data_IF_470210658697
#
_entry.id   IF_470210658697
#
_cell.length_a   1.000
_cell.length_b   1.000
_cell.length_c   1.000
_cell.angle_alpha   90.00
_cell.angle_beta   90.00
_cell.angle_gamma   90.00
#
_symmetry.space_group_name_H-M   'P 1'
#
loop_
_entity.id
_entity.type
_entity.pdbx_description
1 polymer ?
#
# COMPACT_ATOMS: atom_id res chain seq x y z
N UNK A 1 11.82 19.74 23.11
CA UNK A 1 11.10 20.71 22.71
C UNK A 1 12.44 21.02 21.39
N UNK A 2 12.50 20.35 20.43
CA UNK A 2 11.16 20.48 18.98
C UNK A 2 11.84 18.92 18.61
N UNK A 3 10.78 18.41 18.42
CA UNK A 3 10.37 17.50 18.30
C UNK A 3 10.60 17.28 16.55
N UNK A 4 11.60 16.40 16.25
CA UNK A 4 12.18 16.57 14.84
C UNK A 4 11.89 15.83 14.12
N UNK A 5 10.56 15.25 13.64
CA UNK A 5 9.79 15.10 12.55
C UNK A 5 10.13 15.89 11.58
N UNK A 6 11.15 15.07 10.72
CA UNK A 6 11.62 15.77 9.30
C UNK A 6 10.68 15.85 8.53
N UNK A 7 9.84 16.95 7.70
CA UNK A 7 9.24 17.82 7.24
C UNK A 7 8.97 17.14 6.00
N UNK A 8 8.33 15.52 5.93
CA UNK A 8 8.06 14.66 4.65
C UNK A 8 7.33 15.62 3.89
N UNK A 9 8.02 16.22 2.35
CA UNK A 9 7.36 16.48 1.91
C UNK A 9 6.93 15.88 0.46
N UNK A 10 5.27 15.99 0.19
CA UNK A 10 4.69 14.21 -0.64
C UNK A 10 5.53 14.35 -1.95
N UNK A 11 5.74 13.66 -2.83
CA UNK A 11 6.27 13.65 -3.86
C UNK A 11 4.96 13.49 -5.06
N UNK A 12 4.04 14.74 -5.09
CA UNK A 12 2.60 14.83 -6.11
C UNK A 12 3.00 14.80 -7.58
N UNK A 13 3.97 14.43 -8.38
CA UNK A 13 5.04 14.81 -9.07
C UNK A 13 4.17 13.05 -9.43
N UNK A 14 5.10 12.45 -9.22
CA UNK A 14 5.16 10.98 -8.94
C UNK A 14 4.04 10.06 -8.40
N UNK A 15 3.47 10.60 -7.66
CA UNK A 15 1.99 9.81 -7.55
C UNK A 15 0.89 10.20 -8.52
N UNK A 16 1.09 11.34 -9.19
CA UNK A 16 0.38 11.60 -10.16
C UNK A 16 0.45 10.66 -11.54
N UNK A 17 2.07 10.63 -11.72
CA UNK A 17 2.70 9.64 -12.81
C UNK A 17 2.40 8.40 -12.97
N UNK A 18 2.10 7.63 -11.43
CA UNK A 18 1.91 6.38 -11.15
C UNK A 18 0.47 6.46 -10.81
N UNK A 19 -0.53 7.02 -10.97
CA UNK A 19 -1.78 7.20 -11.15
C UNK A 19 -2.34 7.31 -12.38
N UNK A 20 -1.26 7.95 -13.21
CA UNK A 20 -1.61 7.87 -15.05
C UNK A 20 -1.33 6.05 -15.38
N UNK A 21 -0.35 5.80 -14.66
CA UNK A 21 0.27 4.40 -15.58
C UNK A 21 -0.64 3.13 -14.83
N UNK A 22 -1.44 3.37 -13.71
CA UNK A 22 -2.56 2.43 -13.68
C UNK A 22 -3.78 2.66 -13.89
N UNK A 23 -3.59 3.60 -14.41
CA UNK A 23 -5.48 3.71 -14.81
C UNK A 23 -6.20 3.10 -16.06
N UNK A 24 -5.18 2.34 -16.43
CA UNK A 24 -5.65 1.28 -17.64
C UNK A 24 -5.24 -0.35 -16.77
N UNK A 25 -5.32 -0.30 -15.82
CA UNK A 25 -5.26 -1.79 -15.33
C UNK A 25 -6.72 -2.60 -14.89
N UNK A 26 -6.83 -3.68 -15.50
CA UNK A 26 -8.47 -4.63 -15.22
C UNK A 26 -8.64 -4.56 -13.85
N UNK A 27 -7.89 -5.18 -12.89
CA UNK A 27 -8.19 -4.80 -11.44
C UNK A 27 -8.43 -3.81 -10.13
N UNK A 28 -8.29 -2.68 -11.09
CA UNK A 28 -8.83 -1.54 -10.45
C UNK A 28 -10.29 -1.35 -10.72
N UNK A 29 -10.89 -0.42 -9.40
CA UNK A 29 -12.32 0.32 -9.57
C UNK A 29 -12.48 1.64 -10.27
N UNK A 30 -11.05 1.93 -9.22
CA UNK A 30 -11.07 3.59 -9.51
C UNK A 30 -9.01 3.98 -8.71
N UNK A 31 -9.02 5.11 -9.37
CA UNK A 31 -7.78 5.78 -8.61
C UNK A 31 -8.28 7.06 -8.08
N UNK A 32 -8.15 7.52 -6.46
CA UNK A 32 -8.60 8.55 -5.85
C UNK A 32 -7.16 9.28 -5.91
N UNK A 33 -7.08 10.61 -6.62
CA UNK A 33 -5.83 11.02 -6.37
C UNK A 33 -5.44 12.59 -5.16
N UNK A 34 -5.21 12.24 -4.50
CA UNK A 34 -5.44 13.18 -3.12
C UNK A 34 -6.80 13.55 -2.79
N UNK A 35 -7.13 12.37 -2.12
CA UNK A 35 -8.83 12.42 -1.83
C UNK A 35 -8.46 13.38 -0.40
N UNK A 36 -9.65 14.40 -0.20
CA UNK A 36 -9.66 14.93 0.65
C UNK A 36 -9.35 14.86 2.44
N UNK A 37 -9.89 13.68 2.42
CA UNK A 37 -9.44 12.48 3.84
C UNK A 37 -8.11 11.91 3.91
N UNK A 38 -7.34 11.84 2.81
CA UNK A 38 -5.68 11.42 2.46
C UNK A 38 -4.90 11.89 1.70
N UNK A 39 -4.88 13.86 1.64
CA UNK A 39 -4.42 14.59 0.89
C UNK A 39 -3.00 14.35 0.44
N UNK A 40 -2.40 13.16 0.99
CA UNK A 40 -0.58 13.21 0.86
C UNK A 40 -0.48 12.10 -0.11
N UNK A 41 -1.55 10.97 -0.68
CA UNK A 41 -1.33 9.76 -0.79
C UNK A 41 -2.46 9.55 -2.25
N UNK A 42 -2.40 8.41 -2.78
CA UNK A 42 -3.03 7.94 -4.17
C UNK A 42 -4.10 6.75 -3.37
N UNK A 43 -4.89 6.32 -3.42
CA UNK A 43 -5.90 5.25 -2.82
C UNK A 43 -6.54 4.90 -4.30
N UNK A 44 -5.98 3.60 -4.42
CA UNK A 44 -6.56 2.60 -5.52
C UNK A 44 -7.52 1.67 -5.28
N UNK A 45 -8.76 1.76 -5.52
CA UNK A 45 -9.93 1.03 -4.93
C UNK A 45 -9.74 -0.58 -6.14
N UNK A 46 -9.83 -1.45 -5.55
CA UNK A 46 -9.75 -2.68 -6.03
C UNK A 46 -11.36 -3.14 -6.96
N UNK A 47 -11.39 -4.19 -7.61
CA UNK A 47 -12.56 -4.72 -8.25
C UNK A 47 -13.10 -5.56 -6.88
N UNK A 48 -14.19 -5.63 -6.46
CA UNK A 48 -14.63 -6.21 -5.60
C UNK A 48 -15.07 -7.88 -6.08
N UNK A 49 -15.39 -8.16 -7.51
CA UNK A 49 -14.77 -9.34 -8.10
C UNK A 49 -14.04 -10.52 -7.93
N UNK A 50 -12.84 -9.79 -6.85
CA UNK A 50 -11.43 -10.14 -7.09
C UNK A 50 -11.63 -10.60 -5.02
N UNK A 51 -12.77 -10.31 -4.69
CA UNK A 51 -12.85 -10.91 -3.31
C UNK A 51 -14.19 -11.95 -2.75
N UNK A 52 -14.46 -12.21 -1.66
CA UNK A 52 -15.39 -12.70 -1.51
C UNK A 52 -16.62 -12.10 -0.78
N UNK A 53 -17.41 -11.58 -0.89
CA UNK A 53 -18.40 -10.16 -0.84
C UNK A 53 -18.62 -10.49 0.58
N UNK A 54 -19.23 -11.48 1.28
CA UNK A 54 -19.68 -12.22 2.40
C UNK A 54 -18.62 -11.73 2.99
N UNK A 55 -17.58 -11.58 2.91
CA UNK A 55 -16.35 -11.48 4.42
C UNK A 55 -16.01 -10.20 4.12
N UNK A 56 -15.25 -9.64 3.13
CA UNK A 56 -14.54 -8.34 2.69
C UNK A 56 -15.85 -7.52 2.03
N UNK A 57 -15.83 -6.24 2.74
CA UNK A 57 -16.84 -4.77 2.24
C UNK A 57 -15.85 -4.21 0.70
N UNK A 58 -14.86 -4.25 1.38
CA UNK A 58 -13.76 -3.10 -0.29
C UNK A 58 -12.26 -3.65 0.64
N UNK A 59 -11.73 -3.38 -0.46
CA UNK A 59 -10.12 -3.52 -0.68
C UNK A 59 -9.76 -2.54 -1.60
N UNK A 60 -8.30 -1.59 -0.79
CA UNK A 60 -7.64 -1.04 -1.90
C UNK A 60 -5.69 -0.83 -0.68
N UNK A 61 -5.32 -0.21 -2.59
CA UNK A 61 -4.18 0.32 -1.89
C UNK A 61 -4.05 2.15 -1.45
N UNK A 62 -3.51 2.08 -0.46
CA UNK A 62 -2.61 3.24 -0.76
C UNK A 62 -1.44 3.89 -0.58
N UNK A 63 -1.03 4.76 -1.44
CA UNK A 63 0.28 5.00 -1.65
C UNK A 63 0.81 6.72 -1.53
N UNK A 64 2.18 6.89 -0.40
CA UNK A 64 2.16 7.85 0.33
C UNK A 64 3.82 7.45 -0.52
N UNK A 65 4.16 9.07 -1.12
CA UNK A 65 5.85 8.70 -1.56
C UNK A 65 6.13 10.11 -1.56
N UNK A 66 7.54 10.53 -0.81
CA UNK A 66 8.05 11.43 -0.28
C UNK A 66 8.99 11.94 -1.62
N UNK A 67 9.66 13.46 -1.34
CA UNK A 67 10.42 14.09 -2.31
C UNK A 67 11.88 13.05 -1.72
N UNK A 68 12.12 13.01 -0.16
CA UNK A 68 13.56 12.23 -0.14
C UNK A 68 13.50 10.82 -0.44
N UNK A 69 12.71 10.03 -1.37
CA UNK A 69 12.44 8.63 -1.84
C UNK A 69 12.22 7.55 -0.84
N UNK A 70 11.50 8.06 0.43
CA UNK A 70 10.47 7.34 1.41
C UNK A 70 9.11 7.37 0.92
N UNK A 71 8.67 5.99 1.31
CA UNK A 71 7.60 5.98 0.80
C UNK A 71 6.81 4.91 1.79
N UNK A 72 5.38 5.07 1.55
CA UNK A 72 4.64 4.11 2.38
C UNK A 72 3.76 3.70 1.62
N UNK A 73 3.33 2.12 1.46
CA UNK A 73 2.23 1.11 0.62
C UNK A 73 1.40 0.73 1.76
N UNK A 74 0.34 0.43 1.62
CA UNK A 74 -0.65 -0.07 2.38
C UNK A 74 -1.43 -0.91 1.56
N UNK A 75 -1.68 -2.34 1.78
CA UNK A 75 -2.51 -2.34 1.27
C UNK A 75 -3.49 -2.99 2.64
N UNK A 76 -4.99 -2.91 2.06
CA UNK A 76 -6.58 -2.92 3.35
C UNK A 76 -7.25 -3.69 2.86
N UNK A 77 -7.45 -4.36 3.33
CA UNK A 77 -9.49 -5.36 3.25
C UNK A 77 -10.06 -4.81 4.43
N UNK A 78 -10.89 -4.55 3.98
CA UNK A 78 -12.28 -4.21 5.44
C UNK A 78 -12.86 -5.20 5.62
N UNK A 79 -12.88 -6.48 6.66
CA UNK A 79 -13.59 -7.58 6.71
C UNK A 79 -14.81 -7.03 7.90
N UNK A 80 -15.79 -5.71 7.12
CA UNK A 80 -16.74 -5.42 8.17
C UNK A 80 -16.46 -4.79 9.61
N UNK A 81 -15.38 -4.16 9.30
CA UNK A 81 -15.07 -3.42 10.78
C UNK A 81 -13.71 -4.31 11.70
N UNK A 82 -13.33 -5.24 10.87
CA UNK A 82 -11.72 -5.71 11.18
C UNK A 82 -11.16 -5.90 9.84
N UNK A 83 -10.45 -4.67 10.17
CA UNK A 83 -8.97 -4.23 8.87
C UNK A 83 -8.22 -5.58 9.21
N UNK A 84 -7.88 -5.94 7.88
CA UNK A 84 -6.84 -6.91 7.29
C UNK A 84 -5.72 -6.18 6.53
N UNK A 85 -4.90 -6.20 6.65
CA UNK A 85 -3.58 -4.98 6.20
C UNK A 85 -2.44 -5.67 6.53
N UNK A 86 -1.66 -5.13 4.88
CA UNK A 86 -0.26 -5.12 5.23
C UNK A 86 0.58 -3.89 4.73
N UNK A 87 1.72 -3.41 4.99
CA UNK A 87 2.44 -2.66 4.24
C UNK A 87 3.78 -2.89 3.92
N UNK A 88 4.28 -2.00 3.01
CA UNK A 88 5.72 -1.83 2.49
C UNK A 88 6.16 -0.63 2.72
N UNK A 89 7.39 -0.17 3.71
CA UNK A 89 7.70 0.94 4.10
C UNK A 89 9.14 1.41 3.71
N UNK A 90 9.59 2.11 3.31
CA UNK A 90 10.92 2.96 3.13
C UNK A 90 11.37 4.19 3.69
N UNK A 91 11.47 3.91 4.56
CA UNK A 91 11.94 5.22 5.72
C UNK A 91 13.70 5.11 6.62
N UNK A 92 14.00 5.64 7.00
CA UNK A 92 14.91 5.47 8.33
C UNK A 92 13.98 4.60 10.05
N UNK A 93 14.05 3.94 10.22
CA UNK A 93 13.72 3.02 11.20
C UNK A 93 14.77 2.75 12.28
N UNK A 94 14.83 2.55 13.37
CA UNK A 94 15.77 2.21 14.58
C UNK A 94 16.03 0.41 14.28
N UNK A 95 14.61 0.20 14.03
CA UNK A 95 14.58 -2.04 14.20
C UNK A 95 14.88 -2.46 13.45
N UNK A 96 14.69 -1.60 11.79
CA UNK A 96 14.49 -1.91 11.05
C UNK A 96 15.46 -1.53 9.65
N UNK A 97 15.85 -2.34 8.64
CA UNK A 97 16.50 -1.69 7.19
C UNK A 97 15.45 -0.79 6.92
N UNK A 98 15.57 0.44 6.05
CA UNK A 98 15.01 1.20 5.24
C UNK A 98 14.06 0.70 4.87
N UNK A 99 14.30 -0.23 3.94
CA UNK A 99 13.24 -1.23 3.08
C UNK A 99 12.57 -2.61 4.09
N UNK A 100 11.64 -2.27 4.73
CA UNK A 100 11.23 -3.37 5.34
C UNK A 100 9.39 -3.31 5.12
N UNK A 101 9.17 -4.36 5.56
CA UNK A 101 7.24 -4.91 4.98
C UNK A 101 6.81 -5.44 6.65
N UNK A 102 5.69 -4.70 6.76
CA UNK A 102 4.74 -5.72 7.64
C UNK A 102 3.93 -6.11 7.61
N UNK A 103 3.85 -7.39 8.01
CA UNK A 103 3.23 -8.33 7.55
C UNK A 103 1.27 -8.30 7.71
N UNK A 104 0.65 -9.05 7.22
CA UNK A 104 -0.97 -9.00 8.10
C UNK A 104 -0.84 -10.00 8.99
N UNK A 105 -1.44 -9.83 10.16
CA UNK A 105 -3.27 -9.30 9.98
C UNK A 105 -3.63 -7.99 10.33
N UNK A 106 -2.45 -7.11 11.16
CA UNK A 106 -2.05 -5.50 11.62
C UNK A 106 -2.11 -4.79 11.24
N UNK A 107 -0.23 -5.29 10.18
CA UNK A 107 0.60 -4.69 9.84
C UNK A 107 1.54 -3.94 11.22
N UNK A 108 1.05 -4.53 12.38
CA UNK A 108 1.85 -3.78 13.49
C UNK A 108 3.37 -3.41 13.46
N UNK A 109 3.94 -2.67 14.14
CA UNK A 109 5.93 -2.43 14.39
C UNK A 109 6.13 -3.68 14.44
N UNK A 110 6.03 -5.14 15.27
CA UNK A 110 6.42 -6.08 15.58
C UNK A 110 6.22 -7.30 14.15
N UNK A 111 5.49 -6.38 13.59
CA UNK A 111 4.57 -7.89 12.42
C UNK A 111 5.88 -7.20 11.43
N UNK A 112 7.22 -6.26 11.04
CA UNK A 112 8.28 -6.31 10.77
C UNK A 112 9.19 -6.92 10.36
N UNK A 113 9.46 -7.02 8.75
CA UNK A 113 11.02 -7.88 8.18
C UNK A 113 11.73 -7.12 7.60
N UNK A 114 12.93 -7.08 7.28
CA UNK A 114 13.85 -6.23 6.41
C UNK A 114 13.64 -6.72 5.18
N UNK A 115 13.53 -5.88 4.22
CA UNK A 115 13.48 -6.10 2.20
C UNK A 115 14.41 -5.57 2.12
N UNK A 116 14.78 -6.04 0.70
CA UNK A 116 15.42 -5.02 -0.42
C UNK A 116 14.59 -4.69 -1.23
N UNK A 117 14.42 -3.35 -1.66
CA UNK A 117 13.09 -2.92 -2.56
C UNK A 117 14.13 -2.46 -3.60
N UNK A 118 13.64 -2.65 -5.13
CA UNK A 118 13.99 -1.77 -5.82
C UNK A 118 13.72 -0.30 -6.11
N UNK A 119 15.17 0.25 -6.21
CA UNK A 119 15.50 1.46 -6.08
C UNK A 119 14.68 3.36 -6.62
N UNK A 120 13.07 2.49 -7.80
CA UNK A 120 12.60 3.51 -7.91
C UNK A 120 11.15 2.99 -7.46
N UNK A 121 9.92 3.59 -7.16
CA UNK A 121 8.82 3.53 -6.26
C UNK A 121 7.95 2.67 -7.79
N UNK A 122 7.72 3.01 -8.95
CA UNK A 122 7.39 2.32 -9.86
C UNK A 122 7.55 0.77 -9.85
N UNK A 123 8.92 0.70 -9.79
CA UNK A 123 9.39 -1.04 -10.28
C UNK A 123 8.99 -1.85 -8.61
N UNK A 124 9.12 -0.81 -7.44
CA UNK A 124 8.53 -1.51 -6.36
C UNK A 124 7.21 -2.20 -6.61
N UNK A 125 6.36 -1.06 -6.93
CA UNK A 125 4.99 -1.17 -7.15
C UNK A 125 5.12 -2.43 -7.83
N UNK A 126 5.05 -2.30 -9.38
CA UNK A 126 5.00 -3.20 -10.42
C UNK A 126 5.89 -4.66 -9.47
N UNK A 127 7.21 -4.90 -8.88
CA UNK A 127 7.77 -6.23 -9.26
C UNK A 127 7.79 -6.66 -7.81
N UNK A 128 6.73 -5.95 -6.44
CA UNK A 128 6.55 -6.53 -5.04
C UNK A 128 5.67 -6.02 -4.48
N UNK A 129 4.73 -5.01 -5.10
CA UNK A 129 3.10 -5.04 -4.18
C UNK A 129 2.45 -5.89 -5.63
N UNK A 130 2.53 -5.34 -6.76
CA UNK A 130 1.40 -6.22 -7.53
C UNK A 130 1.70 -7.46 -7.32
N UNK A 131 2.95 -8.25 -7.49
CA UNK A 131 2.41 -9.69 -7.54
C UNK A 131 1.76 -10.17 -6.09
N UNK A 132 2.47 -9.38 -4.89
CA UNK A 132 1.45 -9.92 -3.59
C UNK A 132 0.39 -9.68 -3.62
N UNK A 133 -0.50 -8.57 -4.12
CA UNK A 133 -1.62 -8.36 -3.82
C UNK A 133 -2.48 -9.81 -5.13
N UNK A 134 -1.94 -9.86 -6.33
CA UNK A 134 -2.31 -11.21 -6.90
C UNK A 134 -2.32 -12.46 -6.47
N UNK A 135 -1.56 -12.97 -5.55
CA UNK A 135 -1.18 -14.13 -4.63
C UNK A 135 -2.45 -13.89 -3.61
N UNK A 136 -2.64 -12.96 -3.09
CA UNK A 136 -3.57 -12.55 -1.93
C UNK A 136 -4.81 -12.38 -2.55
N UNK A 137 -5.12 -12.25 -3.73
CA UNK A 137 -6.55 -12.09 -4.50
C UNK A 137 -6.81 -13.55 -4.97
N UNK A 138 -5.94 -14.26 -4.86
CA UNK A 138 -6.49 -15.67 -5.42
C UNK A 138 -5.83 -17.10 -4.36
N UNK A 139 -5.56 -16.50 -2.60
CA UNK A 139 -5.25 -17.11 -1.53
C UNK A 139 -6.62 -17.01 -0.87
N UNK A 140 -6.99 -15.54 -0.81
CA UNK A 140 -8.27 -15.38 0.09
C UNK A 140 -9.45 -16.22 -0.75
N UNK A 141 -9.92 -16.93 -1.14
CA UNK A 141 -11.04 -17.65 -1.55
C UNK A 141 -11.09 -18.89 -0.96
N UNK A 142 -9.40 -19.46 -1.14
CA UNK A 142 -9.17 -20.41 -0.14
C UNK A 142 -9.39 -20.55 1.37
N UNK A 143 -9.57 -19.32 1.67
CA UNK A 143 -9.83 -18.89 3.41
C UNK A 143 -11.09 -19.49 3.73
N UNK A 144 -12.31 -19.32 2.78
CA UNK A 144 -13.62 -19.50 3.11
C UNK A 144 -14.41 -20.15 2.13
N UNK A 145 -13.52 -21.47 1.77
CA UNK A 145 -13.74 -22.63 1.20
C UNK A 145 -13.87 -23.93 2.43
#
# INVERSE_FOLDING_TARGET
MVDGKRKRTPNRALLREIASILGFEEWIETISVFPSNRPDSIVISLRDEHYPEEYVRDAYIEIQSYVNGDFHITYLEDHFGDDWMCRWDRHESEDYSRDHFHSPPNATHDDGMNRDYPLELPSVFSRVVVPWVYDRMGDIWTEYE
#
